data_IF_045905078189
#
_entry.id   IF_045905078189
#
_cell.length_a   1.000
_cell.length_b   1.000
_cell.length_c   1.000
_cell.angle_alpha   90.00
_cell.angle_beta   90.00
_cell.angle_gamma   90.00
#
_symmetry.space_group_name_H-M   'P 1'
#
loop_
_entity.id
_entity.type
_entity.pdbx_description
1 polymer ?
#
# COMPACT_ATOMS: atom_id res chain seq x y z
N UNK A 1 -5.89 -22.57 18.82
CA UNK A 1 -6.00 -21.31 18.89
C UNK A 1 -5.38 -20.44 17.98
N UNK A 2 -6.19 -19.21 17.55
CA UNK A 2 -6.33 -18.51 16.52
C UNK A 2 -5.16 -17.79 16.61
N UNK A 3 -4.35 -17.46 15.53
CA UNK A 3 -3.47 -16.25 15.24
C UNK A 3 -3.59 -15.06 15.71
N UNK A 4 -2.58 -14.19 16.41
CA UNK A 4 -3.19 -12.81 16.72
C UNK A 4 -3.30 -12.17 14.97
N UNK A 5 -2.65 -12.55 14.10
CA UNK A 5 -3.15 -12.05 12.95
C UNK A 5 -4.05 -12.05 12.46
N UNK A 6 -4.87 -13.45 12.74
CA UNK A 6 -6.34 -14.18 11.97
C UNK A 6 -7.53 -13.40 13.21
N UNK A 7 -7.00 -12.68 14.47
CA UNK A 7 -7.88 -11.72 15.75
C UNK A 7 -8.13 -10.63 14.66
N UNK A 8 -6.95 -10.17 14.66
CA UNK A 8 -6.95 -8.19 14.13
C UNK A 8 -7.51 -8.22 12.47
N UNK A 9 -7.76 -9.42 11.91
CA UNK A 9 -8.01 -9.46 10.52
C UNK A 9 -9.38 -9.61 10.29
N UNK A 10 -10.28 -8.57 9.30
CA UNK A 10 -11.77 -8.68 9.28
C UNK A 10 -12.42 -8.81 7.72
N UNK A 11 -12.79 -9.22 7.25
CA UNK A 11 -13.54 -9.01 5.94
C UNK A 11 -13.96 -7.69 5.66
N UNK A 12 -13.62 -7.03 4.59
CA UNK A 12 -13.82 -5.80 4.19
C UNK A 12 -15.23 -5.47 3.58
N UNK A 13 -16.01 -6.23 3.55
CA UNK A 13 -17.33 -6.45 3.04
C UNK A 13 -18.07 -6.29 4.70
N UNK A 14 -18.10 -7.74 4.73
CA UNK A 14 -19.38 -7.72 6.35
C UNK A 14 -18.53 -7.78 7.61
N UNK A 15 -17.51 -7.71 7.98
CA UNK A 15 -16.81 -7.52 8.84
C UNK A 15 -16.28 -8.60 9.89
N UNK A 16 -16.63 -9.66 9.50
CA UNK A 16 -16.22 -11.29 9.77
C UNK A 16 -14.80 -11.12 10.13
N UNK A 17 -14.81 -11.22 11.47
CA UNK A 17 -13.35 -12.02 11.61
C UNK A 17 -12.24 -13.24 11.16
N UNK A 18 -10.83 -12.88 10.88
CA UNK A 18 -10.40 -14.26 10.42
C UNK A 18 -10.32 -14.99 11.45
N UNK A 19 -10.04 -15.42 13.05
CA UNK A 19 -10.72 -16.09 13.28
C UNK A 19 -11.74 -16.61 13.54
N UNK A 20 -12.51 -16.39 13.19
CA UNK A 20 -13.94 -17.24 12.48
C UNK A 20 -14.45 -17.45 11.29
N UNK A 21 -13.71 -17.32 10.24
CA UNK A 21 -14.08 -17.31 9.03
C UNK A 21 -12.35 -17.17 7.92
N UNK A 22 -12.03 -18.57 7.56
CA UNK A 22 -10.71 -18.17 6.70
C UNK A 22 -10.82 -16.43 5.97
N UNK A 23 -9.95 -16.18 5.62
CA UNK A 23 -10.57 -14.76 4.61
C UNK A 23 -9.17 -14.70 3.52
N UNK A 24 -9.98 -14.71 2.39
CA UNK A 24 -8.84 -14.84 0.89
C UNK A 24 -8.43 -13.60 1.06
N UNK A 25 -7.13 -13.04 0.58
CA UNK A 25 -6.93 -11.69 -0.05
C UNK A 25 -7.56 -11.73 -1.67
N UNK A 26 -7.40 -10.30 -1.71
CA UNK A 26 -7.49 -9.57 -3.21
C UNK A 26 -6.61 -9.91 -4.15
N UNK A 27 -6.55 -10.96 -5.14
CA UNK A 27 -5.53 -11.23 -5.98
C UNK A 27 -4.96 -10.60 -6.63
N UNK A 28 -5.34 -9.71 -7.41
CA UNK A 28 -4.86 -8.07 -7.78
C UNK A 28 -3.95 -7.28 -6.40
N UNK A 29 -4.75 -6.42 -5.32
CA UNK A 29 -4.18 -5.93 -4.61
C UNK A 29 -3.41 -6.34 -3.55
N UNK A 30 -3.62 -7.68 -2.81
CA UNK A 30 -3.49 -8.44 -1.73
C UNK A 30 -4.13 -7.50 -0.54
N UNK A 31 -4.24 -6.40 -1.02
CA UNK A 31 -4.61 -5.37 0.69
C UNK A 31 -5.65 -6.24 1.10
N UNK A 32 -6.63 -5.89 0.50
CA UNK A 32 -8.17 -6.16 0.96
C UNK A 32 -8.34 -7.93 1.38
N UNK A 33 -9.21 -8.55 2.54
CA UNK A 33 -9.59 -9.05 2.50
C UNK A 33 -11.02 -9.32 2.69
N UNK A 34 -11.31 -10.79 1.93
CA UNK A 34 -13.17 -11.65 2.08
C UNK A 34 -12.73 -12.73 2.41
N UNK A 35 -14.03 -12.74 3.00
CA UNK A 35 -14.39 -14.26 3.23
C UNK A 35 -14.77 -15.05 1.88
N UNK A 36 -15.31 -14.50 1.28
CA UNK A 36 -16.06 -15.12 0.19
C UNK A 36 -15.76 -14.23 -1.01
N UNK A 37 -16.52 -15.23 -2.36
CA UNK A 37 -16.11 -14.13 -3.71
C UNK A 37 -16.90 -13.62 -3.65
N UNK A 38 -18.44 -13.91 -3.22
CA UNK A 38 -19.53 -12.99 -2.72
C UNK A 38 -19.50 -11.25 -2.10
N UNK A 39 -18.43 -11.59 -0.91
CA UNK A 39 -18.06 -10.51 -0.26
C UNK A 39 -17.27 -9.06 -1.05
N UNK A 40 -16.11 -10.25 -1.66
CA UNK A 40 -15.32 -9.41 -2.48
C UNK A 40 -16.11 -8.57 -3.79
N UNK A 41 -17.55 -9.47 -4.57
CA UNK A 41 -18.09 -8.94 -5.39
C UNK A 41 -19.04 -7.47 -4.96
N UNK A 42 -19.89 -7.57 -3.69
CA UNK A 42 -20.25 -6.98 -3.13
C UNK A 42 -19.51 -5.87 -3.07
N UNK A 43 -18.01 -5.94 -2.21
CA UNK A 43 -17.43 -4.71 -2.19
C UNK A 43 -16.51 -3.99 -3.31
N UNK A 44 -16.76 -4.97 -4.50
CA UNK A 44 -16.16 -4.28 -5.32
C UNK A 44 -16.20 -2.77 -6.08
N UNK A 45 -17.98 -1.71 -5.94
CA UNK A 45 -17.78 -0.91 -6.39
C UNK A 45 -16.98 0.35 -5.39
N UNK A 46 -16.40 0.43 -3.82
CA UNK A 46 -16.00 0.90 -3.01
C UNK A 46 -14.63 0.16 -3.32
N UNK A 47 -14.18 -0.42 -3.61
CA UNK A 47 -12.46 -1.40 -3.51
C UNK A 47 -12.12 -1.27 -5.03
N UNK A 48 -12.34 -1.09 -6.34
CA UNK A 48 -12.25 -1.24 -7.41
C UNK A 48 -11.17 0.15 -7.98
N UNK A 49 -11.53 1.62 -7.32
CA UNK A 49 -10.44 2.35 -6.90
C UNK A 49 -9.41 1.99 -6.53
N UNK A 50 -9.06 1.82 -5.20
CA UNK A 50 -8.12 1.83 -4.75
C UNK A 50 -7.50 0.08 -4.80
N UNK A 51 -7.93 -0.30 -5.69
CA UNK A 51 -7.60 -1.97 -5.79
C UNK A 51 -6.46 -1.85 -7.41
N UNK A 52 -7.07 -0.79 -8.21
CA UNK A 52 -6.33 -0.17 -9.11
C UNK A 52 -4.95 0.46 -9.13
N UNK A 53 -5.29 1.27 -8.10
CA UNK A 53 -4.21 2.75 -8.15
C UNK A 53 -3.00 1.98 -8.19
N UNK A 54 -2.09 0.86 -7.41
CA UNK A 54 -0.84 0.44 -7.75
C UNK A 54 -0.49 0.19 -8.85
N UNK A 55 -1.27 -0.69 -9.37
CA UNK A 55 -1.44 -1.31 -11.35
C UNK A 55 -1.19 -0.69 -12.28
N UNK A 56 -1.81 1.12 -12.00
CA UNK A 56 -2.41 2.01 -12.91
C UNK A 56 -0.87 2.96 -12.62
N UNK A 57 -0.35 3.19 -11.40
CA UNK A 57 0.49 4.50 -11.30
C UNK A 57 1.79 3.26 -12.03
N UNK A 58 2.23 2.01 -11.78
CA UNK A 58 3.40 1.58 -12.35
C UNK A 58 3.53 1.26 -13.94
N UNK A 59 1.88 1.41 -14.24
CA UNK A 59 1.91 1.48 -16.24
C UNK A 59 2.32 2.24 -16.78
N UNK A 60 1.59 3.46 -16.24
CA UNK A 60 2.11 5.15 -16.11
C UNK A 60 3.09 5.22 -16.31
N UNK A 61 4.16 4.65 -15.20
CA UNK A 61 5.40 5.30 -15.38
C UNK A 61 6.47 4.39 -15.95
N UNK A 62 5.85 3.33 -16.07
CA UNK A 62 6.91 2.53 -17.53
C UNK A 62 6.38 3.24 -19.43
N UNK A 63 5.18 3.75 -19.00
CA UNK A 63 5.00 4.29 -20.13
C UNK A 63 5.98 5.47 -20.52
N UNK A 64 5.98 6.43 -19.23
CA UNK A 64 6.46 7.44 -19.34
C UNK A 64 8.31 7.58 -19.80
N UNK A 65 8.66 6.41 -19.06
CA UNK A 65 9.86 6.03 -19.58
C UNK A 65 10.31 5.95 -21.15
N UNK A 66 9.40 6.13 -22.07
CA UNK A 66 9.24 6.08 -23.78
C UNK A 66 9.36 7.43 -24.14
N UNK A 67 8.41 8.40 -23.63
CA UNK A 67 8.79 9.86 -23.57
C UNK A 67 9.75 10.68 -23.50
N UNK A 68 9.46 11.82 -23.97
CA UNK A 68 10.71 12.84 -23.71
C UNK A 68 10.78 13.47 -22.74
N UNK A 69 9.58 13.35 -21.49
CA UNK A 69 9.49 13.34 -20.07
C UNK A 69 10.60 12.22 -19.43
N UNK A 70 10.15 10.89 -20.11
CA UNK A 70 11.38 9.76 -19.58
C UNK A 70 12.69 10.00 -19.87
N UNK A 71 13.23 10.46 -20.45
CA UNK A 71 14.78 10.74 -20.95
C UNK A 71 14.87 11.90 -20.51
N UNK A 72 14.30 12.71 -19.96
CA UNK A 72 14.88 14.00 -18.85
C UNK A 72 14.95 13.20 -17.22
N UNK A 73 14.23 12.57 -16.44
CA UNK A 73 13.95 12.09 -15.70
C UNK A 73 15.37 10.95 -15.78
N UNK A 74 15.72 10.55 -16.27
CA UNK A 74 17.22 9.67 -16.64
C UNK A 74 17.84 10.38 -17.06
N UNK A 75 18.25 11.52 -17.16
CA UNK A 75 19.55 12.76 -16.74
C UNK A 75 19.44 13.59 -15.42
N UNK A 76 18.47 13.38 -14.51
CA UNK A 76 18.16 14.41 -13.20
C UNK A 76 18.09 13.33 -12.45
N UNK A 77 18.14 11.88 -12.44
CA UNK A 77 17.58 10.89 -11.63
C UNK A 77 19.47 10.34 -11.29
N UNK A 78 19.94 9.85 -10.09
CA UNK A 78 21.07 9.18 -9.69
C UNK A 78 21.25 7.88 -10.36
N UNK A 79 22.67 7.55 -11.30
CA UNK A 79 22.38 6.07 -11.58
C UNK A 79 21.72 5.85 -13.30
N UNK A 80 21.43 7.33 -13.77
CA UNK A 80 20.30 7.49 -15.41
C UNK A 80 19.60 6.47 -15.00
N UNK A 81 18.71 6.35 -13.49
CA UNK A 81 17.81 5.41 -14.04
C UNK A 81 16.19 6.02 -14.57
N UNK A 82 15.62 5.31 -14.73
CA UNK A 82 14.07 6.14 -15.02
C UNK A 82 13.08 6.18 -13.69
N UNK A 83 12.15 6.86 -13.43
CA UNK A 83 11.11 6.71 -12.33
C UNK A 83 10.39 5.40 -12.22
N UNK A 84 10.10 4.81 -13.40
CA UNK A 84 9.66 3.42 -12.60
C UNK A 84 10.79 2.47 -12.01
N UNK A 85 11.87 2.89 -12.29
CA UNK A 85 13.17 2.21 -11.49
C UNK A 85 13.06 2.27 -10.22
N UNK A 86 12.97 3.65 -10.06
CA UNK A 86 13.21 4.21 -8.79
C UNK A 86 11.85 3.41 -7.82
N UNK A 87 10.89 4.05 -8.72
CA UNK A 87 9.57 3.43 -7.92
C UNK A 87 9.90 2.09 -7.69
N UNK A 88 10.19 0.96 -8.07
CA UNK A 88 10.75 -0.14 -8.19
C UNK A 88 11.62 -0.57 -6.79
N UNK A 89 12.64 0.56 -6.62
CA UNK A 89 13.82 0.30 -5.60
C UNK A 89 12.83 0.52 -4.41
N UNK A 90 12.12 1.46 -4.66
CA UNK A 90 11.24 2.43 -3.83
C UNK A 90 10.85 1.19 -2.53
N UNK A 91 9.90 0.85 -3.41
CA UNK A 91 8.93 -0.29 -3.30
C UNK A 91 9.73 -1.57 -2.28
N UNK A 92 10.71 -2.23 -2.63
CA UNK A 92 11.28 -2.79 -2.29
C UNK A 92 11.71 -2.68 -0.68
N UNK A 93 12.34 -0.88 -0.93
CA UNK A 93 13.25 -0.66 0.26
C UNK A 93 11.77 -0.36 1.51
N UNK A 94 10.72 0.20 1.42
CA UNK A 94 9.27 0.20 1.99
C UNK A 94 8.59 -1.09 2.32
N UNK A 95 8.68 -2.29 1.95
CA UNK A 95 8.62 -3.52 2.19
C UNK A 95 9.82 -3.86 3.40
N UNK A 96 10.85 -3.84 3.12
CA UNK A 96 12.32 -3.83 3.81
C UNK A 96 12.04 -3.45 5.20
N UNK A 97 11.68 -2.14 5.25
CA UNK A 97 10.81 -1.40 6.33
C UNK A 97 10.00 -1.17 7.13
N UNK A 98 9.22 -2.05 6.38
CA UNK A 98 7.55 -1.95 6.53
C UNK A 98 7.46 -1.80 8.44
N UNK A 99 8.02 -2.73 9.26
CA UNK A 99 8.06 -2.50 10.44
C UNK A 99 8.66 -1.21 11.02
N UNK A 100 9.70 -0.69 11.09
CA UNK A 100 9.80 0.47 10.95
C UNK A 100 8.75 1.61 10.77
N UNK A 101 8.69 1.66 9.70
CA UNK A 101 7.74 3.11 9.06
C UNK A 101 6.38 2.86 9.33
N UNK A 102 5.78 1.64 10.24
CA UNK A 102 4.60 1.08 10.83
C UNK A 102 4.90 1.97 12.30
N UNK A 103 5.40 1.60 13.05
CA UNK A 103 6.11 2.51 14.08
C UNK A 103 6.47 4.22 14.04
N UNK A 104 7.11 4.15 13.28
CA UNK A 104 7.54 5.76 13.01
C UNK A 104 6.02 6.19 12.56
N UNK A 105 4.94 5.59 12.04
CA UNK A 105 3.60 6.44 11.53
C UNK A 105 2.76 5.97 13.24
N UNK A 106 2.98 5.25 13.97
CA UNK A 106 2.06 5.05 15.10
C UNK A 106 2.39 6.15 15.87
N UNK A 107 3.49 6.54 16.25
CA UNK A 107 4.25 7.65 17.21
C UNK A 107 4.06 8.79 16.80
N UNK A 108 4.44 9.37 15.44
CA UNK A 108 4.51 10.53 14.79
C UNK A 108 2.95 11.18 14.86
N UNK A 109 2.25 9.95 14.46
CA UNK A 109 0.64 10.69 14.16
C UNK A 109 -0.14 10.67 15.90
N UNK A 110 0.37 9.83 16.69
CA UNK A 110 0.21 9.46 18.43
C UNK A 110 -1.18 9.14 18.07
N UNK A 111 -1.47 7.84 17.36
CA UNK A 111 -2.52 7.54 16.87
C UNK A 111 -2.66 6.26 18.54
N UNK A 112 -1.71 6.15 19.70
CA UNK A 112 -2.12 5.20 20.76
C UNK A 112 -2.89 6.41 21.39
N UNK A 113 -2.91 7.53 21.61
CA UNK A 113 -3.75 8.91 22.32
C UNK A 113 -4.67 8.76 21.68
N UNK A 114 -4.93 9.16 20.61
CA UNK A 114 -6.20 9.94 19.34
C UNK A 114 -5.95 8.82 17.52
N UNK A 115 -7.03 7.71 17.98
CA UNK A 115 -7.46 7.12 16.66
C UNK A 115 -7.59 8.55 15.35
N UNK A 116 -8.55 9.76 16.28
CA UNK A 116 -8.21 10.51 14.43
C UNK A 116 -7.68 11.00 14.05
N UNK A 117 -5.92 11.04 14.70
CA UNK A 117 -4.98 11.23 13.95
C UNK A 117 -4.72 10.78 12.60
N UNK A 118 -4.98 9.47 12.58
CA UNK A 118 -5.05 8.53 11.45
C UNK A 118 -5.78 9.23 10.31
N UNK A 119 -6.61 10.43 9.85
CA UNK A 119 -7.91 10.79 9.56
C UNK A 119 -7.58 12.12 8.94
N UNK A 120 -7.00 12.81 9.82
CA UNK A 120 -6.79 14.23 9.77
C UNK A 120 -5.03 14.38 9.95
N UNK A 121 -3.98 13.94 10.02
CA UNK A 121 -3.04 14.67 10.10
C UNK A 121 -2.21 13.69 9.10
N UNK A 122 -1.03 13.89 8.58
CA UNK A 122 -0.31 13.59 7.35
C UNK A 122 1.06 13.49 7.66
N UNK A 123 1.86 12.07 7.68
CA UNK A 123 3.16 12.15 7.77
C UNK A 123 4.05 12.74 6.81
N UNK A 124 4.76 13.38 6.51
CA UNK A 124 5.92 13.74 5.88
C UNK A 124 7.23 13.13 6.24
N UNK A 125 7.43 12.45 5.21
CA UNK A 125 8.82 10.96 5.17
C UNK A 125 9.98 12.02 4.48
N UNK A 126 11.22 12.56 4.74
CA UNK A 126 11.84 13.15 4.11
C UNK A 126 13.28 11.89 3.72
N UNK A 127 13.50 11.03 3.03
CA UNK A 127 14.85 10.49 3.30
C UNK A 127 16.04 11.02 2.37
N UNK A 128 17.15 10.84 2.68
CA UNK A 128 18.21 11.46 2.48
C UNK A 128 19.25 10.38 2.38
N UNK A 129 20.32 10.59 0.96
CA UNK A 129 21.82 9.59 1.25
C UNK A 129 22.21 10.13 2.76
N UNK A 130 23.09 9.08 2.86
CA UNK A 130 23.89 9.11 4.15
C UNK A 130 25.27 9.52 3.75
#
# INVERSE_FOLDING_TARGET
MPSLRAEMSKCYNCGVKGSVKTLQKCSKCKAAKYCSRECQKADWATHKPSCNNNSELAEALKEQDNTPMGLIDRIMLPDNMSLYELDQRLAKWVKFHNAMLMWATIHALGIPVSENNARTMVLHLKIKPT
#
